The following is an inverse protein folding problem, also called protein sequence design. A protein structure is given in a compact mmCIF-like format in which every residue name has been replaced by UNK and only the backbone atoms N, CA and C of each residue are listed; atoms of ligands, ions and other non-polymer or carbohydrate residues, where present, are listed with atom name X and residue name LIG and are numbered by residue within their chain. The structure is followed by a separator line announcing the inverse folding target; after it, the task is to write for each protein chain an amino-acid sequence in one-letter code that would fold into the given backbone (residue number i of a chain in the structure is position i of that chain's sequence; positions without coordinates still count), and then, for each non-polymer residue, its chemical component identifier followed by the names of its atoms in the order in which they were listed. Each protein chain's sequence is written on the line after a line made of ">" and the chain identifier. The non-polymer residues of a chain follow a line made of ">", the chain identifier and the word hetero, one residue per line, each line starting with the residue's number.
data_IF_377001116971
#
_entry.id   IF_377001116971
#
_cell.length_a   1.000
_cell.length_b   1.000
_cell.length_c   1.000
_cell.angle_alpha   90.00
_cell.angle_beta   90.00
_cell.angle_gamma   90.00
#
_symmetry.space_group_name_H-M   'P 1'
#
loop_
_entity.id
_entity.type
_entity.pdbx_description
1 polymer ?
#
# COMPACT_ATOMS: atom_id res chain seq x y z
N UNK A 1 21.94 -12.72 -13.60
CA UNK A 1 21.20 -11.40 -13.41
C UNK A 1 21.44 -10.10 -13.33
N UNK A 2 22.65 -9.35 -12.90
CA UNK A 2 23.01 -8.22 -13.58
C UNK A 2 22.93 -7.80 -14.60
N UNK A 3 23.71 -9.01 -15.50
CA UNK A 3 23.46 -8.34 -17.14
C UNK A 3 22.12 -8.71 -17.79
N UNK A 4 20.93 -8.98 -16.99
CA UNK A 4 19.34 -8.88 -17.49
C UNK A 4 19.01 -7.74 -17.48
N UNK A 5 19.37 -6.96 -15.86
CA UNK A 5 19.30 -5.74 -15.02
C UNK A 5 19.29 -4.80 -16.03
N UNK A 6 20.76 -4.70 -16.43
CA UNK A 6 21.17 -3.72 -17.36
C UNK A 6 20.57 -3.17 -18.31
N UNK A 7 19.97 -4.31 -19.55
CA UNK A 7 19.03 -4.73 -20.41
C UNK A 7 18.16 -3.82 -20.42
N UNK A 8 17.45 -4.40 -19.17
CA UNK A 8 16.22 -4.40 -18.96
C UNK A 8 15.75 -2.68 -18.13
N UNK A 9 16.60 -1.95 -17.93
CA UNK A 9 16.68 -0.60 -17.74
C UNK A 9 16.64 0.24 -18.59
N UNK A 10 16.51 -0.45 -20.16
CA UNK A 10 16.79 0.86 -20.90
C UNK A 10 15.60 0.32 -22.24
N UNK A 11 14.46 -0.22 -21.84
CA UNK A 11 13.15 -0.74 -22.46
C UNK A 11 12.13 -0.04 -21.68
N UNK A 12 11.68 0.61 -20.64
CA UNK A 12 11.04 1.23 -19.81
C UNK A 12 10.75 2.60 -20.17
N UNK A 13 9.96 3.28 -21.54
CA UNK A 13 9.64 4.43 -21.25
C UNK A 13 8.67 4.43 -22.29
N UNK A 14 7.19 4.31 -22.10
CA UNK A 14 6.08 4.60 -22.89
C UNK A 14 4.81 4.69 -21.60
N UNK A 15 5.14 5.93 -21.56
CA UNK A 15 4.11 6.67 -21.63
C UNK A 15 2.91 6.85 -20.14
N UNK A 16 3.17 6.52 -18.71
CA UNK A 16 3.15 6.64 -17.61
C UNK A 16 3.44 6.40 -16.61
N UNK A 17 4.51 6.60 -16.31
CA UNK A 17 5.23 6.51 -15.17
C UNK A 17 6.36 7.12 -15.47
N UNK A 18 7.01 8.70 -14.65
CA UNK A 18 7.96 9.58 -14.78
C UNK A 18 9.38 8.80 -14.52
N UNK A 19 9.62 8.34 -13.48
CA UNK A 19 10.72 7.80 -12.86
C UNK A 19 11.15 6.14 -13.05
N UNK A 20 12.33 5.73 -13.45
CA UNK A 20 11.93 4.27 -13.09
C UNK A 20 12.51 3.54 -11.36
N UNK A 21 11.62 3.03 -10.93
CA UNK A 21 11.31 2.59 -9.63
C UNK A 21 12.69 2.19 -8.98
N UNK A 22 13.43 1.31 -10.21
CA UNK A 22 15.29 1.06 -10.02
C UNK A 22 16.08 2.02 -9.57
N UNK A 23 15.27 3.62 -9.40
CA UNK A 23 16.54 4.67 -8.92
C UNK A 23 16.18 4.51 -7.24
N UNK A 24 15.36 4.15 -7.17
CA UNK A 24 15.05 3.90 -5.64
C UNK A 24 16.41 3.20 -4.67
N UNK A 25 16.99 3.33 -3.55
CA UNK A 25 17.81 2.60 -2.95
C UNK A 25 17.20 1.21 -2.31
N UNK A 26 17.65 0.26 -2.97
CA UNK A 26 17.28 -1.12 -1.99
C UNK A 26 15.97 -2.23 -3.05
N UNK A 27 16.09 -1.19 -3.84
CA UNK A 27 14.26 -1.86 -4.52
C UNK A 27 14.77 -3.57 -5.05
N UNK A 28 15.72 -2.98 -5.83
CA UNK A 28 16.61 -4.79 -6.07
C UNK A 28 16.72 -5.49 -5.17
N UNK A 29 17.31 -5.32 -3.66
CA UNK A 29 17.04 -5.97 -2.86
C UNK A 29 15.71 -6.48 -2.56
N UNK A 30 14.88 -5.73 -2.16
CA UNK A 30 13.73 -5.53 -2.11
C UNK A 30 12.67 -6.70 -2.85
N UNK A 31 13.10 -6.71 -4.03
CA UNK A 31 12.32 -7.68 -5.35
C UNK A 31 12.64 -9.29 -5.16
N UNK A 32 14.50 -8.96 -4.80
CA UNK A 32 15.31 -10.30 -4.98
C UNK A 32 14.64 -11.02 -3.73
N UNK A 33 14.06 -10.73 -2.42
CA UNK A 33 13.82 -10.83 -1.46
C UNK A 33 12.52 -11.18 -1.23
N UNK A 34 11.62 -10.66 -1.75
CA UNK A 34 10.11 -10.72 -2.40
C UNK A 34 9.99 -11.60 -3.18
N UNK A 35 10.64 -11.98 -4.39
CA UNK A 35 10.19 -12.99 -5.17
C UNK A 35 11.31 -14.21 -4.56
N UNK A 36 12.60 -14.59 -3.93
CA UNK A 36 12.66 -15.72 -3.41
C UNK A 36 11.48 -16.10 -2.41
N UNK A 37 10.68 -15.59 -1.66
CA UNK A 37 9.78 -15.75 -0.42
C UNK A 37 8.68 -16.69 -1.98
N UNK A 38 8.09 -15.60 -2.58
CA UNK A 38 6.85 -15.91 -3.62
C UNK A 38 7.57 -17.79 -4.30
N UNK A 39 9.06 -17.74 -4.61
CA UNK A 39 9.39 -19.62 -5.54
C UNK A 39 9.55 -20.38 -4.30
N UNK A 40 10.04 -19.86 -2.61
CA UNK A 40 9.71 -20.61 -1.79
C UNK A 40 8.78 -20.88 -1.29
N UNK A 41 7.85 -20.49 -1.43
CA UNK A 41 5.85 -20.55 -0.52
C UNK A 41 6.54 -20.20 0.42
N UNK A 42 7.48 -19.28 0.81
CA UNK A 42 7.17 -18.91 2.62
C UNK A 42 6.06 -17.72 2.51
N UNK A 43 5.46 -17.63 3.95
CA UNK A 43 4.53 -16.71 4.57
C UNK A 43 4.94 -15.89 4.67
N UNK A 44 4.21 -14.65 3.31
CA UNK A 44 4.58 -13.33 3.80
C UNK A 44 3.33 -12.53 4.57
N UNK A 45 3.44 -11.51 5.12
CA UNK A 45 2.80 -10.87 5.43
C UNK A 45 3.27 -9.33 5.56
N UNK A 46 2.03 -9.29 4.97
CA UNK A 46 2.21 -7.59 4.84
C UNK A 46 1.45 -6.52 5.84
N UNK A 47 2.16 -5.92 6.27
CA UNK A 47 2.31 -5.11 7.65
C UNK A 47 1.76 -3.83 6.65
N UNK A 48 0.52 -3.40 6.92
CA UNK A 48 -0.05 -2.12 6.82
C UNK A 48 0.04 -0.90 8.35
N UNK A 49 -0.65 0.41 7.72
CA UNK A 49 -1.14 1.27 8.84
C UNK A 49 -2.59 1.19 8.03
N UNK A 50 -3.36 2.10 9.35
CA UNK A 50 -4.59 1.49 9.22
C UNK A 50 -5.62 3.17 8.81
N UNK A 51 -4.27 3.83 7.53
CA UNK A 51 -5.15 5.75 7.31
C UNK A 51 -5.28 4.49 5.57
N UNK A 52 -5.56 5.88 4.53
CA UNK A 52 -6.41 5.24 3.43
C UNK A 52 -5.14 5.36 2.58
N UNK A 53 -3.92 5.55 2.81
CA UNK A 53 -2.49 5.54 2.12
C UNK A 53 -2.70 3.92 2.48
N UNK A 54 -1.91 3.68 3.70
CA UNK A 54 -1.73 2.08 4.13
C UNK A 54 -2.97 1.33 3.32
N UNK A 55 -3.98 1.52 3.60
CA UNK A 55 -5.02 0.46 3.15
C UNK A 55 -5.17 0.61 1.73
N UNK A 56 -4.80 1.29 1.15
CA UNK A 56 -5.16 0.91 -0.38
C UNK A 56 -3.32 0.63 -0.81
N UNK A 57 -2.28 0.60 0.06
CA UNK A 57 -1.19 -0.18 -0.40
C UNK A 57 -1.21 -1.30 0.05
N UNK A 58 -1.58 -1.83 1.21
CA UNK A 58 -1.59 -3.06 1.54
C UNK A 58 -2.86 -3.64 0.44
N UNK A 59 -3.59 -3.37 0.00
CA UNK A 59 -4.77 -4.17 -1.03
C UNK A 59 -4.10 -4.32 -2.18
N UNK A 60 -3.16 -3.22 -2.77
CA UNK A 60 -2.59 -3.41 -3.64
C UNK A 60 -1.41 -4.33 -3.91
N UNK A 61 -0.55 -3.98 -3.06
CA UNK A 61 0.76 -5.77 -2.42
C UNK A 61 -0.06 -6.56 -2.68
N UNK A 62 -1.26 -7.04 -1.87
CA UNK A 62 -2.26 -8.11 -1.56
C UNK A 62 -2.59 -9.14 -2.58
N UNK A 63 -2.92 -7.37 -3.65
CA UNK A 63 -3.85 -8.75 -4.92
C UNK A 63 -2.59 -8.30 -6.14
N UNK A 64 -1.33 -7.91 -5.94
CA UNK A 64 -0.46 -8.47 -6.90
C UNK A 64 0.31 -9.51 -6.11
N UNK A 65 0.46 -9.51 -4.83
CA UNK A 65 0.89 -11.04 -4.40
C UNK A 65 0.05 -12.19 -4.77
N UNK A 66 -1.12 -12.28 -4.86
CA UNK A 66 -2.49 -13.26 -4.76
C UNK A 66 -2.31 -13.71 -6.49
N UNK A 67 -2.09 -12.53 -7.12
CA UNK A 67 -1.92 -12.64 -8.29
C UNK A 67 -0.64 -13.93 -9.25
N UNK A 68 0.08 -13.93 -8.11
CA UNK A 68 1.26 -14.29 -8.16
C UNK A 68 1.77 -15.68 -7.49
N UNK A 69 0.77 -15.79 -7.10
CA UNK A 69 0.23 -17.26 -6.22
C UNK A 69 1.43 -17.11 -4.69
N UNK A 70 1.82 -16.15 -4.16
CA UNK A 70 2.02 -16.02 -3.12
C UNK A 70 1.09 -16.65 -1.72
N UNK A 71 1.65 -17.01 -0.90
CA UNK A 71 1.13 -17.80 0.51
C UNK A 71 1.19 -16.31 1.14
N UNK A 72 0.61 -15.32 1.07
CA UNK A 72 0.50 -13.92 1.76
C UNK A 72 -0.72 -13.62 2.41
N UNK A 73 -0.95 -13.03 3.73
CA UNK A 73 -1.69 -12.38 4.88
C UNK A 73 -1.20 -10.61 4.48
N UNK A 74 -2.20 -10.43 5.34
CA UNK A 74 -2.07 -8.99 5.82
C UNK A 74 -2.12 -9.29 7.04
N UNK A 75 -1.86 -7.30 7.40
CA UNK A 75 -2.07 -7.28 9.09
C UNK A 75 -1.83 -5.57 9.14
N UNK A 76 -2.92 -5.08 9.84
CA UNK A 76 -3.19 -3.77 9.83
C UNK A 76 -3.10 -3.38 11.73
N UNK A 77 -2.77 -2.67 12.42
CA UNK A 77 -2.86 -2.40 13.86
C UNK A 77 -4.08 -1.76 14.27
N UNK A 78 -5.02 -2.43 14.67
CA UNK A 78 -6.17 -1.43 15.24
C UNK A 78 -6.58 -0.12 15.93
N UNK A 79 -5.34 -0.26 16.72
CA UNK A 79 -4.45 1.25 17.30
C UNK A 79 -3.62 2.16 16.85
N UNK A 80 -3.74 2.93 16.73
CA UNK A 80 -2.81 4.40 16.57
C UNK A 80 -1.53 3.94 17.38
N UNK A 81 -0.52 4.64 16.34
CA UNK A 81 0.73 4.34 17.22
C UNK A 81 1.62 6.19 16.09
N UNK A 82 1.79 7.08 16.69
CA UNK A 82 2.38 8.08 16.24
C UNK A 82 3.61 7.87 15.02
N UNK A 83 4.42 6.59 15.80
CA UNK A 83 5.39 7.27 15.49
C UNK A 83 5.05 5.70 14.60
N UNK A 84 4.33 5.12 13.95
CA UNK A 84 4.10 4.55 12.91
C UNK A 84 4.95 3.26 13.23
N UNK A 85 5.28 2.37 14.08
CA UNK A 85 6.18 1.81 13.88
C UNK A 85 5.68 0.26 14.33
N UNK A 86 5.96 -0.81 13.87
CA UNK A 86 5.87 -2.06 13.88
C UNK A 86 5.47 -2.21 15.66
N UNK A 87 3.97 -3.11 15.91
CA UNK A 87 4.17 -3.38 17.51
C UNK A 87 4.71 -4.59 18.01
N UNK A 88 5.43 -4.54 19.02
CA UNK A 88 6.02 -5.73 19.53
C UNK A 88 5.36 -7.18 20.20
N UNK A 89 3.89 -6.52 20.33
CA UNK A 89 2.98 -8.01 20.84
C UNK A 89 2.23 -8.32 19.94
N UNK A 90 2.00 -7.45 18.55
CA UNK A 90 1.86 -7.97 17.02
C UNK A 90 2.73 -8.95 16.61
N UNK A 91 3.69 -9.14 16.44
CA UNK A 91 4.83 -9.73 15.56
C UNK A 91 4.36 -11.10 17.02
N UNK A 92 5.10 -10.83 18.54
CA UNK A 92 5.02 -11.87 19.32
C UNK A 92 3.61 -12.84 19.06
N UNK A 93 2.27 -12.16 19.10
CA UNK A 93 1.03 -12.53 19.51
C UNK A 93 0.24 -13.51 18.11
N UNK A 94 0.89 -12.33 17.01
CA UNK A 94 -0.25 -12.88 15.66
C UNK A 94 0.42 -13.62 14.98
N UNK A 95 1.42 -12.16 14.12
CA UNK A 95 2.95 -12.56 13.15
C UNK A 95 3.12 -13.68 12.72
N UNK A 96 3.80 -13.97 13.93
CA UNK A 96 4.37 -15.65 14.30
C UNK A 96 3.59 -16.60 14.26
N UNK A 97 2.43 -16.59 14.87
CA UNK A 97 1.40 -17.45 14.91
C UNK A 97 0.62 -17.68 13.60
N UNK A 98 0.86 -16.83 12.85
CA UNK A 98 0.45 -17.09 11.10
C UNK A 98 1.91 -18.03 10.52
N UNK A 99 2.03 -17.97 11.03
CA UNK A 99 4.03 -18.60 10.73
C UNK A 99 4.79 -17.95 9.47
N UNK A 100 4.89 -16.44 9.81
CA UNK A 100 5.37 -15.35 8.98
C UNK A 100 7.06 -15.95 8.90
N UNK A 101 7.11 -15.95 7.61
CA UNK A 101 8.45 -16.10 7.08
C UNK A 101 9.36 -14.78 6.71
N UNK A 102 8.42 -13.93 5.93
CA UNK A 102 8.34 -12.48 5.43
C UNK A 102 7.31 -11.96 6.05
N UNK A 103 8.10 -10.14 6.89
CA UNK A 103 7.19 -9.51 6.99
C UNK A 103 7.69 -8.21 5.85
N UNK A 104 6.70 -8.12 5.19
CA UNK A 104 6.56 -6.64 4.28
C UNK A 104 6.29 -5.86 4.58
N UNK A 105 6.95 -4.77 5.43
CA UNK A 105 5.77 -3.13 5.93
C UNK A 105 5.48 -2.03 4.65
N UNK A 106 4.20 -1.94 4.83
CA UNK A 106 3.83 -0.40 3.94
C UNK A 106 3.79 0.64 4.58
N UNK A 107 3.93 1.72 4.98
CA UNK A 107 4.09 3.40 5.24
C UNK A 107 3.96 3.08 6.72
N UNK A 108 4.81 2.55 7.41
CA UNK A 108 5.37 2.05 8.55
C UNK A 108 6.92 0.90 8.84
N UNK A 109 7.55 1.46 9.59
CA UNK A 109 8.25 0.13 10.50
C UNK A 109 9.80 0.53 9.58
N UNK A 110 9.71 2.17 9.38
CA UNK A 110 11.45 2.81 9.04
C UNK A 110 12.20 3.20 10.56
N UNK A 111 11.12 3.36 11.19
CA UNK A 111 11.75 3.93 12.96
C UNK A 111 11.84 2.53 14.17
N UNK A 112 11.35 1.22 13.59
CA UNK A 112 11.23 0.19 13.88
C UNK A 112 12.26 -0.49 14.27
N UNK A 113 13.43 -0.28 14.89
CA UNK A 113 14.61 -0.91 15.18
C UNK A 113 14.49 -2.08 15.78
N UNK A 114 13.91 -1.53 17.28
CA UNK A 114 13.70 -2.89 18.16
C UNK A 114 12.39 -4.01 17.86
N UNK A 115 12.07 -3.46 17.22
CA UNK A 115 11.12 -4.57 16.61
C UNK A 115 11.56 -5.70 15.28
N UNK A 116 12.42 -5.01 14.48
CA UNK A 116 12.88 -5.41 13.69
C UNK A 116 13.97 -6.16 14.02
N UNK A 117 14.90 -5.88 14.94
CA UNK A 117 15.47 -7.02 15.70
C UNK A 117 14.87 -7.94 16.55
N UNK A 118 13.78 -8.24 17.33
CA UNK A 118 12.65 -8.71 17.56
C UNK A 118 12.33 -9.88 16.85
N UNK A 119 11.83 -9.71 15.55
CA UNK A 119 11.70 -10.28 14.07
C UNK A 119 12.58 -10.73 13.17
N UNK A 120 14.15 -10.48 13.38
CA UNK A 120 15.48 -11.50 13.18
C UNK A 120 15.68 -12.40 14.67
N UNK A 121 15.44 -12.22 15.99
CA UNK A 121 15.09 -13.00 16.72
C UNK A 121 14.39 -14.28 16.82
N UNK A 122 13.70 -13.57 16.40
CA UNK A 122 12.09 -14.96 16.24
C UNK A 122 12.13 -15.92 14.50
N UNK A 123 13.32 -15.45 13.87
CA UNK A 123 13.69 -15.87 12.05
C UNK A 123 12.78 -15.46 11.36
N UNK A 124 12.15 -14.42 11.72
CA UNK A 124 11.05 -13.45 10.26
C UNK A 124 12.08 -12.59 9.59
N UNK A 125 12.03 -12.62 8.53
CA UNK A 125 12.88 -11.47 8.01
C UNK A 125 12.09 -10.01 7.68
N UNK A 126 12.29 -9.00 7.88
CA UNK A 126 11.58 -7.78 7.38
C UNK A 126 12.17 -6.89 6.03
N UNK A 127 11.62 -6.61 5.07
CA UNK A 127 11.56 -5.70 4.07
C UNK A 127 10.48 -4.57 4.23
N UNK A 128 10.92 -3.58 4.40
CA UNK A 128 10.49 -2.23 4.75
C UNK A 128 10.51 -1.08 3.40
N UNK A 129 8.90 -1.00 3.52
CA UNK A 129 8.32 0.13 2.54
C UNK A 129 8.17 1.30 3.02
N UNK A 130 8.65 2.56 3.16
CA UNK A 130 7.90 3.75 3.72
C UNK A 130 8.70 5.26 3.05
N UNK A 131 7.86 6.00 3.43
CA UNK A 131 7.83 7.35 3.04
C UNK A 131 8.15 8.14 4.09
N UNK A 132 8.19 8.18 5.36
CA UNK A 132 8.43 9.03 6.43
C UNK A 132 9.44 9.33 6.63
N UNK A 133 9.91 10.04 7.57
CA UNK A 133 11.14 11.18 7.69
C UNK A 133 11.93 10.10 8.50
N UNK A 134 13.01 10.09 8.19
CA UNK A 134 14.34 8.69 9.05
C UNK A 134 15.05 9.10 10.15
N UNK A 135 14.53 8.84 11.45
CA UNK A 135 15.08 9.04 12.56
C UNK A 135 16.59 8.70 13.03
N UNK A 136 16.68 8.80 14.03
CA UNK A 136 18.74 8.59 13.63
C UNK A 136 18.91 7.33 14.08
N UNK A 137 17.89 6.29 14.30
CA UNK A 137 18.73 4.94 14.21
C UNK A 137 17.34 4.45 13.86
N UNK A 138 17.88 3.81 12.12
CA UNK A 138 17.37 2.93 11.59
C UNK A 138 17.63 1.61 11.35
N UNK A 139 16.65 0.81 11.46
CA UNK A 139 16.53 -0.82 11.45
C UNK A 139 17.71 -1.23 10.47
N UNK A 140 18.36 -1.97 10.79
CA UNK A 140 19.31 -3.17 9.59
C UNK A 140 18.45 -4.06 9.34
N UNK A 141 17.99 -3.56 8.09
CA UNK A 141 17.25 -4.27 6.95
C UNK A 141 17.08 -3.62 5.70
N UNK A 142 16.56 -4.49 4.70
CA UNK A 142 16.14 -4.18 3.12
C UNK A 142 14.97 -3.03 3.35
N UNK A 143 15.62 -2.20 3.27
CA UNK A 143 14.45 -0.65 3.23
C UNK A 143 14.36 -0.07 1.82
N UNK A 144 13.44 0.27 1.38
CA UNK A 144 13.29 1.51 0.38
C UNK A 144 12.33 2.82 1.15
N UNK A 145 12.92 3.68 0.84
CA UNK A 145 12.43 4.90 1.24
C UNK A 145 12.97 5.76 0.43
N UNK A 146 12.63 6.51 -0.30
CA UNK A 146 12.92 7.87 -0.96
C UNK A 146 13.96 8.90 -0.45
N UNK A 147 13.55 9.10 0.84
CA UNK A 147 14.39 9.93 1.72
C UNK A 147 15.61 9.42 2.49
N UNK A 148 15.89 8.18 2.20
CA UNK A 148 16.90 7.60 2.58
C UNK A 148 18.11 8.38 1.80
N UNK A 149 19.31 8.72 2.84
CA UNK A 149 20.67 8.95 2.28
C UNK A 149 20.77 8.60 1.15
N UNK A 150 21.93 8.96 -0.07
CA UNK A 150 21.98 8.33 -1.29
C UNK A 150 21.03 7.61 -1.72
N UNK A 151 19.80 7.67 -1.78
CA UNK A 151 18.94 7.36 -3.07
C UNK A 151 18.76 8.46 -3.82
N UNK A 152 19.09 8.30 -5.03
CA UNK A 152 19.22 8.62 -6.46
C UNK A 152 17.60 9.25 -7.07
N UNK A 153 16.68 8.29 -6.41
CA UNK A 153 15.39 8.89 -6.98
C UNK A 153 15.05 9.82 -6.85
N UNK A 154 14.30 11.10 -7.76
CA UNK A 154 14.35 12.10 -8.22
C UNK A 154 13.38 12.76 -7.45
N UNK A 155 12.27 12.14 -6.97
CA UNK A 155 10.72 12.67 -6.29
C UNK A 155 11.07 12.42 -4.72
N UNK A 156 10.86 12.66 -3.98
CA UNK A 156 11.31 12.63 -2.40
C UNK A 156 9.72 12.58 -1.78
N UNK A 157 8.81 12.75 -1.90
CA UNK A 157 7.25 13.28 -1.29
C UNK A 157 6.72 12.33 -1.97
N UNK A 158 6.63 10.99 -2.42
CA UNK A 158 5.66 9.66 -2.83
C UNK A 158 4.72 9.56 -1.56
N UNK A 159 3.39 9.20 -2.09
CA UNK A 159 2.63 8.40 -0.70
C UNK A 159 2.80 7.20 -0.29
N UNK A 160 2.87 6.60 0.51
CA UNK A 160 2.87 5.00 0.72
C UNK A 160 2.32 4.41 -0.53
N UNK A 161 1.12 4.80 -1.15
CA UNK A 161 0.56 3.84 -1.92
C UNK A 161 1.40 4.60 -3.32
N UNK A 162 1.99 5.40 -3.20
CA UNK A 162 3.24 5.61 -4.49
C UNK A 162 4.19 5.33 -4.48
N UNK A 163 5.09 5.04 -3.17
CA UNK A 163 6.03 3.45 -3.23
C UNK A 163 5.69 2.44 -3.20
N UNK A 164 4.12 2.00 -2.86
CA UNK A 164 3.95 0.52 -3.31
C UNK A 164 3.70 0.22 -4.58
N UNK A 165 2.71 1.62 -5.20
CA UNK A 165 2.66 1.54 -6.71
C UNK A 165 3.92 1.13 -7.35
N UNK A 166 4.67 1.72 -7.03
CA UNK A 166 6.31 1.77 -7.72
C UNK A 166 6.93 1.01 -7.15
N UNK A 167 7.35 -0.18 -6.07
CA UNK A 167 7.37 -1.44 -5.95
C UNK A 167 6.31 -2.38 -6.58
N UNK A 168 5.24 -1.87 -6.64
CA UNK A 168 4.68 -2.80 -7.75
C UNK A 168 5.30 -2.91 -9.44
N UNK A 169 5.29 -1.74 -9.44
CA UNK A 169 5.83 -1.78 -11.09
C UNK A 169 7.59 -2.50 -10.71
N UNK A 170 8.21 -2.43 -10.39
CA UNK A 170 9.64 -3.16 -10.10
C UNK A 170 9.10 -4.67 -10.25
N UNK A 171 8.22 -4.90 -9.51
CA UNK A 171 7.80 -6.59 -9.58
C UNK A 171 7.12 -6.66 -11.13
N UNK A 172 6.08 -5.73 -11.62
CA UNK A 172 5.87 -5.93 -12.91
C UNK A 172 6.71 -5.91 -14.18
N UNK A 173 8.07 -5.18 -14.05
CA UNK A 173 8.87 -5.46 -14.67
C UNK A 173 9.68 -6.70 -14.91
N UNK A 174 9.97 -7.27 -13.49
CA UNK A 174 10.36 -8.28 -13.20
C UNK A 174 9.71 -9.43 -14.27
N UNK A 175 9.00 -9.60 -13.49
CA UNK A 175 7.47 -10.92 -13.97
C UNK A 175 6.94 -10.78 -15.85
N UNK A 176 7.29 -9.54 -16.04
CA UNK A 176 6.68 -8.80 -16.90
C UNK A 176 5.51 -8.56 -17.35
N UNK A 177 4.40 -8.31 -16.24
CA UNK A 177 3.32 -7.93 -15.95
C UNK A 177 2.69 -6.65 -16.69
N UNK A 178 2.11 -6.76 -17.58
CA UNK A 178 1.74 -5.76 -18.47
C UNK A 178 0.40 -4.86 -17.90
N UNK A 179 -0.51 -5.47 -16.90
CA UNK A 179 -1.53 -4.75 -16.38
C UNK A 179 -1.55 -4.24 -15.12
N UNK A 180 -0.36 -3.93 -14.93
CA UNK A 180 0.25 -2.89 -13.36
C UNK A 180 -0.92 -1.57 -13.11
N UNK A 181 -1.18 -0.83 -14.49
CA UNK A 181 -1.99 0.05 -14.62
C UNK A 181 -3.85 -0.04 -13.55
N UNK A 182 -3.85 -1.40 -13.68
CA UNK A 182 -4.72 -1.87 -12.81
C UNK A 182 -5.04 -1.26 -11.57
N UNK A 183 -4.15 -0.73 -10.53
CA UNK A 183 -4.31 -0.68 -8.99
C UNK A 183 -3.40 1.22 -9.24
N UNK A 184 -3.76 2.13 -10.23
CA UNK A 184 -3.64 3.15 -10.44
C UNK A 184 -5.01 3.99 -9.59
N UNK A 185 -6.05 3.72 -10.03
CA UNK A 185 -7.61 3.56 -9.08
C UNK A 185 -7.23 3.69 -7.32
N UNK A 186 -6.39 2.65 -7.07
CA UNK A 186 -6.15 2.84 -5.50
C UNK A 186 -5.41 3.47 -5.33
N UNK A 187 -3.79 3.21 -5.83
CA UNK A 187 -3.22 4.13 -5.68
C UNK A 187 -3.24 5.61 -5.72
N UNK A 188 -4.58 6.32 -6.41
CA UNK A 188 -4.61 8.13 -6.53
C UNK A 188 -5.33 7.50 -5.31
N UNK A 189 -6.58 7.02 -4.94
CA UNK A 189 -6.81 7.24 -3.54
C UNK A 189 -6.46 7.27 -2.30
N UNK A 190 -4.99 6.51 -2.18
CA UNK A 190 -4.13 6.33 -1.19
C UNK A 190 -3.82 7.56 -1.31
N UNK A 191 -3.00 7.94 -2.36
CA UNK A 191 -2.19 9.68 -2.66
C UNK A 191 -3.21 10.52 -1.82
N UNK A 192 -4.08 10.93 -3.39
CA UNK A 192 -4.93 12.25 -2.16
C UNK A 192 -5.19 12.39 -1.17
N UNK A 193 -5.18 11.05 -0.58
CA UNK A 193 -5.87 10.90 1.24
C UNK A 193 -4.91 11.31 2.07
N UNK A 194 -3.27 11.29 1.21
CA UNK A 194 -2.05 11.40 2.44
C UNK A 194 -1.52 12.89 2.51
N UNK A 195 -0.99 13.26 3.95
CA UNK A 195 -0.49 14.65 3.65
C UNK A 195 0.68 14.87 2.98
N UNK A 196 0.55 14.17 1.91
CA UNK A 196 1.74 14.89 1.10
C UNK A 196 1.90 15.66 -0.55
N UNK A 197 2.53 16.32 -0.69
CA UNK A 197 2.31 17.73 -2.21
C UNK A 197 2.28 17.06 -2.89
N UNK A 198 0.52 17.17 -3.83
CA UNK A 198 0.25 16.59 -4.96
C UNK A 198 1.05 17.59 -6.49
N UNK A 199 2.34 16.81 -6.01
CA UNK A 199 3.34 17.66 -6.81
C UNK A 199 4.16 16.37 -7.65
N UNK A 200 4.79 17.15 -8.99
CA UNK A 200 5.44 15.84 -9.40
C UNK A 200 4.74 14.41 -9.59
N UNK A 201 5.14 13.37 -9.43
CA UNK A 201 4.55 12.11 -9.60
C UNK A 201 3.39 11.84 -8.67
N UNK A 202 3.37 12.20 -7.48
CA UNK A 202 1.66 12.56 -6.78
C UNK A 202 0.96 12.86 -7.84
N UNK A 203 1.02 14.10 -8.02
CA UNK A 203 0.23 14.99 -8.91
C UNK A 203 -0.55 13.86 -10.66
N UNK A 204 0.67 13.23 -11.26
CA UNK A 204 0.59 12.12 -12.45
C UNK A 204 -0.02 10.95 -11.84
N UNK A 205 0.48 10.27 -10.48
CA UNK A 205 -0.55 9.11 -10.21
C UNK A 205 -2.01 9.59 -10.28
N UNK A 206 -2.13 10.53 -9.24
CA UNK A 206 -3.45 11.03 -8.96
C UNK A 206 -4.39 11.16 -10.45
N UNK A 207 -3.86 12.58 -11.43
CA UNK A 207 -4.48 12.72 -12.68
C UNK A 207 -4.63 11.38 -13.32
N UNK A 208 -3.68 10.35 -13.55
CA UNK A 208 -3.90 9.07 -14.05
C UNK A 208 -4.93 8.30 -13.81
N UNK A 209 -4.79 8.30 -12.11
CA UNK A 209 -5.83 7.38 -11.38
C UNK A 209 -7.30 7.74 -12.01
N UNK A 210 -7.64 8.77 -11.34
CA UNK A 210 -8.60 9.58 -11.63
C UNK A 210 -9.19 9.37 -13.44
N UNK A 211 -8.33 9.25 -14.57
CA UNK A 211 -8.41 8.68 -15.40
C UNK A 211 -9.22 7.63 -15.64
N UNK A 212 -8.56 6.36 -14.77
CA UNK A 212 -8.78 5.22 -14.98
C UNK A 212 -10.04 5.04 -14.00
N UNK A 213 -10.79 5.36 -13.18
CA UNK A 213 -12.08 5.56 -12.74
C UNK A 213 -13.08 5.08 -13.66
N UNK A 214 -13.12 5.78 -14.79
CA UNK A 214 -14.30 5.22 -15.34
C UNK A 214 -14.63 3.96 -16.10
N UNK A 215 -13.74 3.70 -16.02
CA UNK A 215 -13.36 2.43 -16.62
C UNK A 215 -12.80 1.05 -15.66
N UNK A 216 -13.02 1.76 -14.36
CA UNK A 216 -12.43 0.37 -13.23
C UNK A 216 -12.97 -0.82 -12.99
N UNK A 217 -12.10 -1.84 -13.37
CA UNK A 217 -12.45 -3.30 -12.92
C UNK A 217 -12.98 -3.40 -11.42
N UNK A 218 -11.93 -2.45 -10.78
CA UNK A 218 -12.65 -2.91 -9.14
C UNK A 218 -13.69 -3.33 -8.52
N UNK A 219 -14.21 -4.12 -7.96
CA UNK A 219 -15.62 -4.42 -7.77
C UNK A 219 -15.97 -3.06 -6.57
N UNK A 220 -14.96 -2.96 -5.55
CA UNK A 220 -15.31 -2.19 -4.13
C UNK A 220 -15.17 -0.35 -4.88
N UNK A 221 -14.27 0.17 -5.95
CA UNK A 221 -14.38 1.45 -6.11
C UNK A 221 -15.76 1.68 -6.90
N UNK A 222 -16.17 0.62 -7.67
CA UNK A 222 -17.23 0.51 -8.57
C UNK A 222 -18.86 0.78 -7.71
N UNK A 223 -19.14 0.05 -6.16
CA UNK A 223 -19.60 0.20 -5.77
C UNK A 223 -19.72 0.98 -4.67
N UNK A 224 -18.36 2.01 -4.57
CA UNK A 224 -18.40 3.23 -3.85
C UNK A 224 -19.05 4.56 -4.66
N UNK A 225 -18.21 4.34 -6.41
CA UNK A 225 -19.25 5.38 -7.77
C UNK A 225 -20.48 5.10 -7.06
N UNK A 226 -20.72 3.95 -7.69
CA UNK A 226 -22.53 4.40 -7.26
C UNK A 226 -23.23 4.77 -5.99
N UNK A 227 -23.12 4.12 -4.93
CA UNK A 227 -23.51 4.49 -3.63
C UNK A 227 -23.35 5.98 -3.34
N UNK A 228 -22.32 6.33 -3.79
CA UNK A 228 -22.28 7.95 -3.53
C UNK A 228 -22.63 8.73 -4.61
N UNK A 229 -23.51 8.04 -5.54
CA UNK A 229 -24.08 8.96 -6.52
C UNK A 229 -23.03 9.85 -7.25
N UNK A 230 -22.00 9.05 -7.56
CA UNK A 230 -20.88 9.92 -8.70
C UNK A 230 -21.25 10.34 -9.86
N UNK A 231 -22.12 11.15 -10.66
CA UNK A 231 -22.12 11.01 -11.96
C UNK A 231 -21.11 11.58 -13.33
N UNK A 232 -20.27 12.01 -12.33
CA UNK A 232 -19.17 12.82 -13.45
C UNK A 232 -17.78 12.25 -12.37
N UNK A 233 -16.69 11.70 -13.44
CA UNK A 233 -15.46 11.59 -12.68
C UNK A 233 -14.40 12.61 -12.75
N UNK A 234 -13.83 13.17 -11.20
CA UNK A 234 -13.34 14.31 -11.41
C UNK A 234 -13.02 14.15 -10.21
N UNK A 235 -11.76 15.28 -9.51
CA UNK A 235 -10.85 15.27 -8.47
C UNK A 235 -11.40 15.59 -7.52
N UNK A 236 -12.70 15.72 -7.71
CA UNK A 236 -13.90 16.05 -6.22
C UNK A 236 -14.82 14.78 -6.07
N UNK A 237 -15.17 14.27 -6.93
CA UNK A 237 -15.27 12.35 -7.10
C UNK A 237 -14.24 11.69 -6.39
N UNK A 238 -13.43 12.00 -7.04
CA UNK A 238 -11.47 11.18 -6.32
C UNK A 238 -11.84 11.58 -4.44
N UNK A 239 -12.08 12.34 -4.18
CA UNK A 239 -12.13 12.97 -2.97
C UNK A 239 -12.77 12.71 -2.33
N UNK A 240 -14.37 12.47 -2.40
CA UNK A 240 -16.05 12.09 -2.11
C UNK A 240 -15.27 10.76 -2.12
N UNK A 241 -14.63 9.57 -2.35
CA UNK A 241 -14.53 8.26 -3.13
C UNK A 241 -13.68 8.05 -1.85
N UNK A 242 -12.32 8.56 -1.59
CA UNK A 242 -11.61 8.57 -0.37
C UNK A 242 -11.74 8.88 1.39
N UNK A 243 -12.64 9.98 1.13
CA UNK A 243 -13.25 10.37 2.32
C UNK A 243 -14.39 9.42 2.67
N UNK A 244 -15.08 8.72 1.79
CA UNK A 244 -16.13 7.26 1.99
C UNK A 244 -15.41 5.87 2.82
N UNK A 245 -13.95 6.06 2.54
CA UNK A 245 -13.15 4.83 2.91
C UNK A 245 -12.30 5.25 4.41
N UNK A 246 -12.15 6.26 5.06
CA UNK A 246 -11.55 6.91 6.18
C UNK A 246 -11.79 6.03 7.52
N UNK A 247 -10.95 5.38 7.43
CA UNK A 247 -11.32 4.75 9.09
C UNK A 247 -11.72 5.31 10.12
N UNK A 248 -12.59 4.50 10.84
CA UNK A 248 -13.23 5.69 11.89
C UNK A 248 -13.07 4.74 13.51
N UNK A 249 -12.94 5.38 14.17
CA UNK A 249 -12.35 5.21 15.32
C UNK A 249 -13.49 5.36 15.99
N UNK A 250 -13.76 3.84 17.03
CA UNK A 250 -14.94 3.41 17.12
C UNK A 250 -14.93 4.17 19.28
N UNK A 251 -16.37 4.28 19.85
CA UNK A 251 -15.82 4.68 21.36
C UNK A 251 -15.36 3.99 22.31
N UNK A 252 -14.17 2.90 22.12
CA UNK A 252 -13.44 2.78 23.26
C UNK A 252 -11.35 3.08 21.73
N UNK A 253 -11.88 3.60 21.07
CA UNK A 253 -10.29 3.94 20.66
C UNK A 253 -9.85 3.10 19.18
N UNK A 254 -10.43 1.92 18.77
CA UNK A 254 -10.20 0.89 17.83
C UNK A 254 -10.61 1.08 16.46
N UNK A 255 -10.01 1.25 15.48
CA UNK A 255 -9.96 1.13 13.82
C UNK A 255 -10.75 0.64 13.68
N UNK A 256 -12.02 0.48 13.87
CA UNK A 256 -13.19 -1.02 13.24
C UNK A 256 -13.24 -1.07 11.71
N UNK A 257 -13.10 -0.13 10.78
CA UNK A 257 -13.06 -0.74 9.58
C UNK A 257 -11.98 -1.10 8.37
N UNK A 258 -11.00 -0.41 8.98
CA UNK A 258 -9.26 -0.69 7.91
C UNK A 258 -9.86 -2.10 7.73
N UNK A 259 -9.76 -3.34 8.08
CA UNK A 259 -10.06 -4.81 7.27
C UNK A 259 -11.29 -4.81 6.08
N UNK A 260 -12.28 -3.99 6.91
CA UNK A 260 -13.68 -4.11 5.98
C UNK A 260 -12.89 -3.11 4.47
N UNK A 261 -12.14 -1.93 4.41
CA UNK A 261 -12.05 -1.16 3.85
C UNK A 261 -11.01 -2.10 2.78
N UNK A 262 -9.83 -2.95 2.90
CA UNK A 262 -9.18 -3.98 2.67
C UNK A 262 -9.91 -4.92 1.67
N UNK A 263 -10.93 -5.74 2.36
CA UNK A 263 -12.24 -6.80 1.62
C UNK A 263 -12.69 -5.86 0.41
N UNK A 264 -13.13 -4.46 0.51
CA UNK A 264 -13.70 -3.57 -0.36
C UNK A 264 -13.05 -3.62 -1.76
N UNK A 265 -11.80 -3.26 -1.46
CA UNK A 265 -10.97 -3.30 -2.85
C UNK A 265 -10.41 -4.81 -3.05
N UNK A 266 -10.45 -5.85 -2.02
CA UNK A 266 -9.61 -6.76 -2.94
C UNK A 266 -10.92 -8.01 -2.96
N UNK A 267 -11.72 -8.11 -2.81
CA UNK A 267 -13.13 -8.87 -3.15
C UNK A 267 -13.54 -8.86 -4.47
N UNK A 268 -13.33 -10.03 -5.14
CA UNK A 268 -14.04 -10.12 -6.55
C UNK A 268 -15.25 -10.89 -6.73
N UNK A 269 -16.06 -10.42 -5.59
CA UNK A 269 -17.90 -10.35 -5.55
C UNK A 269 -18.36 -8.64 -5.72
N UNK A 270 -18.88 -8.63 -6.52
CA UNK A 270 -19.79 -7.19 -7.16
C UNK A 270 -20.68 -7.35 -6.00
N UNK A 271 -21.33 -8.32 -5.47
CA UNK A 271 -22.58 -8.39 -4.28
C UNK A 271 -21.57 -7.44 -2.98
N UNK A 272 -20.66 -8.46 -2.78
CA UNK A 272 -20.04 -7.78 -1.45
C UNK A 272 -19.30 -6.58 -1.77
N UNK A 273 -18.72 -6.38 -2.48
CA UNK A 273 -18.48 -5.00 -2.15
C UNK A 273 -19.36 -3.96 -2.33
N UNK A 274 -20.78 -4.14 -2.65
CA UNK A 274 -22.06 -3.28 -2.35
C UNK A 274 -22.44 -2.98 -0.96
N UNK A 275 -22.42 -4.28 -0.47
CA UNK A 275 -22.61 -4.66 1.16
C UNK A 275 -22.00 -3.93 2.01
N UNK A 276 -20.56 -3.99 1.59
CA UNK A 276 -19.70 -3.06 1.91
C UNK A 276 -19.64 -1.41 2.20
N UNK A 277 -19.41 -1.15 0.65
CA UNK A 277 -19.80 0.37 0.55
C UNK A 277 -20.87 1.05 1.37
N UNK A 278 -21.82 0.47 1.15
CA UNK A 278 -23.62 0.87 1.75
C UNK A 278 -23.39 1.11 3.39
N UNK A 279 -22.48 -0.14 4.14
CA UNK A 279 -22.10 -0.03 5.35
C UNK A 279 -21.25 1.06 5.16
N UNK A 280 -19.60 1.69 4.56
CA UNK A 280 -19.09 2.36 4.90
C UNK A 280 -20.04 3.63 4.51
N UNK A 281 -20.85 3.84 3.74
CA UNK A 281 -21.57 5.11 3.50
C UNK A 281 -22.60 5.50 4.92
N UNK A 282 -22.98 4.30 4.97
CA UNK A 282 -23.98 4.39 6.80
C UNK A 282 -22.97 5.13 7.79
N UNK A 283 -21.59 4.24 7.77
CA UNK A 283 -21.36 4.64 9.05
C UNK A 283 -20.89 6.87 8.83
N UNK A 284 -20.41 7.01 7.48
CA UNK A 284 -20.14 8.42 7.04
C UNK A 284 -21.26 9.41 7.71
N UNK A 285 -22.63 8.82 7.71
CA UNK A 285 -24.13 9.56 7.77
C UNK A 285 -24.22 9.68 8.91
N UNK A 286 -23.80 8.68 10.03
CA UNK A 286 -23.77 8.46 11.22
C UNK A 286 -23.25 9.52 11.85
N UNK A 287 -21.63 9.39 11.87
CA UNK A 287 -21.04 10.49 12.35
C UNK A 287 -20.81 11.92 11.67
N UNK A 288 -21.56 12.09 10.68
CA UNK A 288 -21.85 13.67 10.38
C UNK A 288 -23.14 14.33 11.59
N UNK A 289 -23.37 13.89 11.81
CA UNK A 289 -24.94 13.69 12.92
C UNK A 289 -24.66 13.97 14.28
N UNK A 290 -23.27 13.76 14.54
CA UNK A 290 -22.59 13.79 15.83
C UNK A 290 -21.63 14.92 16.22
N UNK A 291 -21.36 15.78 14.90
CA UNK A 291 -20.60 16.90 15.28
C UNK A 291 -21.12 18.23 14.97
N UNK A 292 -22.55 17.83 15.06
CA UNK A 292 -23.29 18.95 14.90
C UNK A 292 -23.77 19.59 16.36
#
# INVERSE_FOLDING_TARGET
>A
MEHLYKERQKEFIRNYNKYNPFLMKNVDKALERVVAAINNQEKIVIYGYYDVDGITSVSMLLLMLRYLKADVEYFIPETANANREIQYEVVKNHIKFLGADLILTIGCGINSYNQVELCKELGIDVVIIDNRSIENIVPKTITINTKQKDCSYPFKDLSGAGMAYKFIEAVGIFYQIKSITKYLDLCMLGTISSDVPLLDENKTLVELGISHLCDTKNHGINALIEENNVYSINEAAAYKLAFTVIPRINAIGRMDNARIVVELFTTDDKYRAKQIAKYLIKEVNLNKNIIK
#
